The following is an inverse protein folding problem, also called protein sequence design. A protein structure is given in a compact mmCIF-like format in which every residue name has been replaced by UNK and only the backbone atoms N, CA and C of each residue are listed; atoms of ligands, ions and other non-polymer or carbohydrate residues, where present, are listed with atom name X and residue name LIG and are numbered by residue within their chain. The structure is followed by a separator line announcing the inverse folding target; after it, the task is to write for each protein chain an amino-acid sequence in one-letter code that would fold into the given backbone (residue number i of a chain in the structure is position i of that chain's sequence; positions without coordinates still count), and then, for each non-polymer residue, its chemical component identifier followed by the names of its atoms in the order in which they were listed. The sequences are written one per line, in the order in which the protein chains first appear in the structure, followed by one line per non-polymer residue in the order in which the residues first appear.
data_IF_404435891680
#
_entry.id   IF_404435891680
#
_cell.length_a   1.000
_cell.length_b   1.000
_cell.length_c   1.000
_cell.angle_alpha   90.00
_cell.angle_beta   90.00
_cell.angle_gamma   90.00
#
_symmetry.space_group_name_H-M   'P 1'
#
loop_
_entity.id
_entity.type
_entity.pdbx_description
1 polymer ?
#
# COMPACT_ATOMS: atom_id res chain seq x y z
N UNK A 1 -5.90 16.85 -10.13
CA UNK A 1 -4.96 16.28 -9.92
C UNK A 1 -3.55 16.50 -10.49
N UNK A 2 -3.61 16.18 -12.16
CA UNK A 2 -2.69 16.32 -12.92
C UNK A 2 -2.12 17.79 -12.78
N UNK A 3 -2.89 18.77 -13.05
CA UNK A 3 -2.64 20.26 -12.82
C UNK A 3 -1.46 20.20 -10.97
N UNK A 4 -2.29 19.56 -10.72
CA UNK A 4 -1.71 20.56 -8.98
C UNK A 4 -0.58 19.59 -9.07
N UNK A 5 -0.21 18.25 -9.31
CA UNK A 5 1.11 17.62 -9.99
C UNK A 5 2.58 18.01 -10.89
N UNK A 6 1.72 18.52 -11.85
CA UNK A 6 2.57 19.73 -12.78
C UNK A 6 3.18 20.98 -11.84
N UNK A 7 2.14 21.44 -11.32
CA UNK A 7 2.73 22.61 -10.14
C UNK A 7 3.76 22.65 -9.25
N UNK A 8 3.20 21.21 -8.55
CA UNK A 8 4.14 20.76 -7.53
C UNK A 8 5.42 20.41 -8.48
N UNK A 9 5.74 19.90 -9.21
CA UNK A 9 7.34 19.40 -10.41
C UNK A 9 7.60 20.30 -10.48
N UNK A 10 7.02 21.49 -10.84
CA UNK A 10 7.30 22.81 -11.41
C UNK A 10 8.59 23.45 -10.39
N UNK A 11 7.43 23.63 -9.18
CA UNK A 11 8.32 24.49 -8.21
C UNK A 11 9.48 23.79 -7.47
N UNK A 12 9.73 22.39 -7.70
CA UNK A 12 10.83 21.49 -7.62
C UNK A 12 12.39 21.63 -8.73
N UNK A 13 11.28 22.26 -9.73
CA UNK A 13 12.16 22.52 -10.82
C UNK A 13 12.78 21.00 -11.47
N UNK A 14 12.21 20.15 -11.11
CA UNK A 14 12.28 18.41 -11.83
C UNK A 14 12.05 18.30 -12.92
N UNK A 15 13.06 17.67 -13.81
CA UNK A 15 12.59 17.19 -14.95
C UNK A 15 13.06 15.85 -15.63
N UNK A 16 13.29 14.96 -14.20
CA UNK A 16 13.92 13.44 -14.42
C UNK A 16 12.10 12.41 -14.52
N UNK A 17 12.51 11.63 -14.47
CA UNK A 17 11.22 10.35 -14.11
C UNK A 17 10.50 10.54 -12.65
N UNK A 18 9.37 10.91 -13.12
CA UNK A 18 8.16 11.04 -11.62
C UNK A 18 7.38 9.87 -11.42
N UNK A 19 7.78 9.12 -10.33
CA UNK A 19 6.44 8.66 -9.77
C UNK A 19 5.32 8.73 -8.95
N UNK A 20 4.20 8.52 -8.88
CA UNK A 20 3.57 8.58 -8.65
C UNK A 20 2.14 7.80 -8.32
N UNK A 21 2.11 8.31 -6.74
CA UNK A 21 1.10 7.10 -6.22
C UNK A 21 -0.15 7.75 -6.69
N UNK A 22 -1.51 6.34 -6.64
CA UNK A 22 -2.80 6.22 -6.83
C UNK A 22 -3.66 5.42 -5.85
N UNK A 23 -4.58 5.57 -5.20
CA UNK A 23 -5.24 5.01 -3.95
C UNK A 23 -6.28 3.84 -4.58
N UNK A 24 -5.67 3.31 -5.61
CA UNK A 24 -6.44 2.16 -5.94
C UNK A 24 -5.74 1.25 -7.09
N UNK A 25 -6.09 0.57 -7.75
CA UNK A 25 -6.02 -0.38 -9.18
C UNK A 25 -5.00 0.13 -10.13
N UNK A 26 -4.33 0.28 -10.23
CA UNK A 26 -3.70 0.93 -11.46
C UNK A 26 -2.98 -0.37 -12.52
N UNK A 27 -3.55 -0.53 -13.71
CA UNK A 27 -2.59 -1.45 -14.51
C UNK A 27 -2.37 -0.76 -16.16
N UNK A 28 -0.83 -0.85 -16.16
CA UNK A 28 -0.28 0.15 -17.42
C UNK A 28 -0.32 1.27 -17.45
N UNK A 29 -0.51 1.78 -16.42
CA UNK A 29 -0.39 3.64 -16.02
C UNK A 29 -2.25 4.01 -16.09
N UNK A 30 -3.14 2.86 -16.29
CA UNK A 30 -4.67 3.25 -16.70
C UNK A 30 -5.44 2.83 -14.87
N UNK A 31 -6.16 4.01 -14.82
CA UNK A 31 -6.96 3.35 -13.05
C UNK A 31 -7.81 2.58 -13.50
N UNK A 32 -7.88 1.09 -13.21
CA UNK A 32 -9.02 0.60 -12.79
C UNK A 32 -9.98 0.27 -11.74
N UNK A 33 -9.98 0.92 -10.74
CA UNK A 33 -10.56 1.36 -9.68
C UNK A 33 -10.63 2.64 -8.95
N UNK A 34 -11.55 3.35 -8.40
CA UNK A 34 -11.88 4.39 -7.16
C UNK A 34 -12.34 4.68 -6.30
N UNK A 35 -12.33 3.68 -4.96
CA UNK A 35 -12.71 3.54 -3.83
C UNK A 35 -13.40 5.27 -3.59
N UNK A 36 -11.70 6.08 -2.91
CA UNK A 36 -11.87 7.26 -2.29
C UNK A 36 -11.39 8.67 -3.14
N UNK A 37 -11.75 8.60 -4.68
CA UNK A 37 -11.21 9.31 -5.62
C UNK A 37 -12.56 9.58 -6.35
N UNK A 38 -12.05 10.65 -7.32
CA UNK A 38 -13.14 10.77 -8.48
C UNK A 38 -13.39 9.88 -9.52
N UNK A 39 -14.60 9.09 -9.56
CA UNK A 39 -14.84 7.93 -10.83
C UNK A 39 -14.85 8.18 -12.07
N UNK A 40 -14.25 9.38 -12.74
CA UNK A 40 -14.64 9.88 -13.36
C UNK A 40 -12.94 9.20 -14.16
N UNK A 41 -12.19 9.06 -13.07
CA UNK A 41 -10.75 8.00 -13.07
C UNK A 41 -10.76 7.02 -13.68
N UNK A 42 -12.08 5.89 -13.55
CA UNK A 42 -11.85 4.86 -14.01
C UNK A 42 -11.67 4.95 -15.41
N UNK A 43 -11.24 3.75 -15.94
CA UNK A 43 -10.40 3.78 -17.89
C UNK A 43 -9.47 5.15 -18.18
N UNK A 44 -8.92 5.89 -17.41
CA UNK A 44 -8.28 7.20 -17.77
C UNK A 44 -6.30 6.75 -17.73
N UNK A 45 -6.00 6.86 -18.29
CA UNK A 45 -4.56 6.20 -18.47
C UNK A 45 -3.87 7.90 -17.41
N UNK A 46 -3.83 7.51 -16.04
CA UNK A 46 -3.22 8.34 -15.30
C UNK A 46 -2.00 9.12 -15.66
N UNK A 47 -1.35 8.18 -16.22
CA UNK A 47 0.09 7.98 -16.51
C UNK A 47 0.18 9.18 -17.39
N UNK A 48 -0.57 9.17 -18.76
CA UNK A 48 -0.76 9.90 -19.74
C UNK A 48 -1.12 11.46 -19.49
N UNK A 49 -2.03 11.60 -18.85
CA UNK A 49 -2.35 12.72 -18.54
C UNK A 49 -1.35 13.45 -17.56
N UNK A 50 -1.29 12.74 -17.20
CA UNK A 50 -0.02 13.66 -15.97
C UNK A 50 1.11 14.34 -17.30
N UNK A 51 2.07 12.83 -18.03
CA UNK A 51 3.08 12.94 -18.50
C UNK A 51 2.28 14.39 -19.54
N UNK A 52 1.17 14.66 -20.12
CA UNK A 52 0.61 15.31 -20.88
C UNK A 52 1.30 17.35 -20.04
N UNK A 53 0.26 16.76 -19.16
CA UNK A 53 0.51 18.16 -18.35
C UNK A 53 2.18 18.80 -18.01
N UNK A 54 2.97 17.71 -18.30
CA UNK A 54 4.40 17.56 -17.87
C UNK A 54 5.33 17.55 -19.13
N UNK A 55 4.75 17.80 -20.04
CA UNK A 55 5.68 18.20 -21.24
C UNK A 55 6.00 17.10 -21.80
N UNK A 56 5.47 15.93 -21.45
CA UNK A 56 6.16 14.71 -22.03
C UNK A 56 6.85 14.08 -21.24
N UNK A 57 6.94 14.87 -19.75
CA UNK A 57 8.05 13.95 -19.00
C UNK A 57 7.61 12.56 -18.48
N UNK A 58 8.70 11.61 -18.48
CA UNK A 58 8.28 10.52 -17.46
C UNK A 58 7.58 9.82 -16.44
N UNK A 59 6.11 9.45 -16.65
CA UNK A 59 5.70 9.17 -15.33
C UNK A 59 5.21 7.38 -15.44
N UNK A 60 5.21 7.57 -13.96
CA UNK A 60 5.21 6.22 -13.70
C UNK A 60 4.19 6.54 -12.42
N UNK A 61 3.07 5.41 -12.72
CA UNK A 61 1.73 5.58 -11.63
C UNK A 61 1.49 4.19 -10.98
N UNK A 62 1.48 4.04 -9.89
CA UNK A 62 1.08 2.85 -9.08
C UNK A 62 0.64 2.96 -8.10
N UNK A 63 -0.46 2.00 -7.35
CA UNK A 63 -1.02 1.86 -6.03
C UNK A 63 0.03 2.30 -4.41
N UNK A 64 -0.73 2.62 -4.03
CA UNK A 64 0.24 3.68 -2.67
C UNK A 64 0.23 2.72 -1.86
N UNK A 65 0.18 1.16 -1.09
CA UNK A 65 0.36 0.22 -1.01
C UNK A 65 1.42 -0.46 -1.79
N UNK A 66 1.76 -0.60 -2.66
CA UNK A 66 3.02 -0.76 -3.45
C UNK A 66 3.90 -0.55 -3.71
N UNK A 67 3.69 1.08 -3.91
CA UNK A 67 5.10 1.73 -3.20
C UNK A 67 5.70 1.83 -2.41
N UNK A 68 4.29 1.70 -1.21
CA UNK A 68 5.15 1.46 0.03
C UNK A 68 5.84 0.21 0.48
N UNK A 69 4.95 -1.25 0.04
CA UNK A 69 5.59 -1.93 0.18
C UNK A 69 7.27 -2.39 -0.42
N UNK A 70 7.40 -1.49 -1.98
CA UNK A 70 8.35 -1.81 -2.59
C UNK A 70 9.50 -1.11 -1.61
N UNK A 71 9.53 0.26 -0.62
CA UNK A 71 10.18 0.95 -0.08
C UNK A 71 10.57 -0.12 1.04
N UNK A 72 9.79 -0.32 1.67
CA UNK A 72 9.67 -1.27 2.96
C UNK A 72 10.33 -2.52 2.95
N UNK A 73 10.40 -3.06 1.69
CA UNK A 73 11.48 -4.35 1.44
C UNK A 73 12.53 -3.78 0.97
N UNK A 74 12.97 -2.61 0.17
CA UNK A 74 14.53 -2.26 0.08
C UNK A 74 15.08 -1.63 0.87
N UNK A 75 14.18 -0.96 1.85
CA UNK A 75 15.39 -0.05 2.57
C UNK A 75 14.32 0.20 4.49
N UNK A 76 13.55 -0.73 4.54
CA UNK A 76 12.69 -0.73 5.49
C UNK A 76 12.72 -1.77 6.19
N UNK A 77 11.52 -2.24 6.75
CA UNK A 77 11.23 -3.97 7.85
C UNK A 77 11.64 -4.84 7.18
N UNK A 78 11.25 -4.98 5.59
CA UNK A 78 11.17 -6.00 4.94
C UNK A 78 13.20 -5.89 4.14
N UNK A 79 13.74 -5.10 4.83
CA UNK A 79 15.14 -5.21 3.70
C UNK A 79 15.80 -6.59 4.32
N UNK A 80 16.64 -7.58 3.56
CA UNK A 80 17.39 -8.35 3.19
C UNK A 80 16.26 -9.66 3.63
N UNK A 81 14.85 -9.69 3.71
CA UNK A 81 14.57 -10.85 3.86
C UNK A 81 14.05 -11.87 2.05
N UNK A 82 14.06 -12.73 2.73
CA UNK A 82 14.06 -13.40 1.76
C UNK A 82 12.37 -13.99 1.34
N UNK A 83 11.72 -15.05 0.84
CA UNK A 83 10.08 -15.52 0.29
C UNK A 83 9.24 -14.59 -0.10
N UNK A 84 7.79 -14.86 0.75
CA UNK A 84 6.87 -13.92 0.68
C UNK A 84 6.54 -12.46 1.59
N UNK A 85 6.82 -11.36 1.48
CA UNK A 85 6.67 -10.49 2.35
C UNK A 85 5.53 -10.07 2.09
N UNK A 86 4.49 -9.78 2.96
CA UNK A 86 2.90 -8.98 2.75
C UNK A 86 2.85 -7.59 3.80
N UNK A 87 2.65 -6.58 2.97
CA UNK A 87 2.42 -5.59 3.87
C UNK A 87 1.28 -5.18 3.60
N UNK A 88 0.81 -4.82 4.59
CA UNK A 88 -1.14 -4.09 5.29
C UNK A 88 -0.72 -3.22 5.74
N UNK A 89 -1.13 -1.98 5.02
CA UNK A 89 -1.54 -0.58 5.71
C UNK A 89 -2.89 -0.81 6.33
N UNK A 90 -3.29 -0.05 7.61
CA UNK A 90 -3.91 -0.22 8.43
C UNK A 90 -4.44 1.72 8.67
N UNK A 91 -5.26 2.02 7.63
CA UNK A 91 -5.95 3.25 7.40
C UNK A 91 -7.81 3.70 7.66
N UNK A 92 -8.02 4.55 6.67
CA UNK A 92 -9.46 4.32 6.39
C UNK A 92 -10.10 2.74 5.79
N UNK A 93 -9.17 2.12 4.54
CA UNK A 93 -9.43 1.02 4.59
C UNK A 93 -7.98 0.01 5.02
N UNK A 94 -7.79 -1.17 4.56
CA UNK A 94 -6.73 -2.00 4.40
C UNK A 94 -5.84 -2.18 3.20
N UNK A 95 -4.82 -0.93 3.04
CA UNK A 95 -4.05 -1.76 1.75
C UNK A 95 -2.78 -2.61 1.68
N UNK A 96 -3.09 -3.21 0.67
CA UNK A 96 -1.55 -4.03 0.69
C UNK A 96 -0.66 -4.53 -0.32
N UNK A 97 0.44 -4.81 0.21
CA UNK A 97 1.34 -5.07 -1.43
C UNK A 97 1.82 -6.51 -0.88
N UNK A 98 2.13 -7.20 -2.03
CA UNK A 98 3.03 -8.74 -1.57
C UNK A 98 4.51 -8.45 -2.49
N UNK A 99 5.02 -8.52 -1.52
CA UNK A 99 6.57 -9.05 -2.51
C UNK A 99 7.32 -10.84 -2.40
N UNK A 100 7.61 -11.11 -3.22
CA UNK A 100 8.54 -12.23 -3.41
C UNK A 100 9.55 -12.14 -4.16
N UNK A 101 10.97 -12.52 -3.20
CA UNK A 101 12.17 -11.98 -3.08
C UNK A 101 12.91 -11.09 -4.18
N UNK A 102 12.15 -9.83 -3.33
CA UNK A 102 12.11 -8.61 -3.95
C UNK A 102 11.41 -7.89 -5.52
N UNK A 103 10.65 -9.06 -5.89
CA UNK A 103 9.94 -8.35 -7.00
C UNK A 103 8.18 -8.38 -6.36
N UNK A 104 7.55 -7.27 -6.63
CA UNK A 104 6.45 -6.80 -6.28
C UNK A 104 5.33 -7.74 -7.15
N UNK A 105 4.51 -8.64 -6.57
CA UNK A 105 2.84 -8.73 -7.08
C UNK A 105 1.99 -7.42 -7.62
N UNK A 106 1.77 -6.91 -8.27
CA UNK A 106 1.57 -5.93 -8.28
C UNK A 106 -0.18 -5.69 -7.41
N UNK A 107 -0.86 -4.52 -7.44
CA UNK A 107 -2.28 -4.47 -7.64
C UNK A 107 -3.00 -5.86 -6.44
N UNK A 108 -2.25 -6.28 -5.46
CA UNK A 108 -2.97 -6.79 -4.68
C UNK A 108 -3.77 -6.40 -3.58
N UNK A 109 -4.94 -6.36 -3.31
CA UNK A 109 -6.26 -6.23 -2.57
C UNK A 109 -7.10 -6.31 -1.76
N UNK A 110 -6.12 -7.24 -1.14
CA UNK A 110 -6.57 -8.11 0.68
C UNK A 110 -7.47 -7.23 1.54
N UNK A 111 -7.71 -6.16 1.30
CA UNK A 111 -8.78 -5.14 2.23
C UNK A 111 -9.79 -5.56 1.53
N UNK A 112 -10.18 -6.18 0.21
CA UNK A 112 -11.64 -7.07 0.44
C UNK A 112 -11.58 -8.42 0.23
N UNK A 113 -10.48 -9.26 0.88
CA UNK A 113 -10.92 -9.97 1.17
C UNK A 113 -11.90 -10.84 1.93
N UNK A 114 -12.71 -11.58 1.72
CA UNK A 114 -13.98 -11.83 2.36
C UNK A 114 -13.06 -12.66 3.83
N UNK A 115 -13.43 -12.29 4.97
CA UNK A 115 -13.11 -13.24 6.30
C UNK A 115 -14.51 -13.22 7.08
N UNK A 116 -14.66 -14.61 7.03
CA UNK A 116 -16.05 -14.39 7.99
C UNK A 116 -17.02 -13.51 7.69
N UNK A 117 -17.67 -13.63 6.42
CA UNK A 117 -18.87 -12.96 5.93
C UNK A 117 -19.00 -11.87 5.90
N UNK A 118 -17.01 -11.14 5.86
CA UNK A 118 -16.98 -9.80 5.73
C UNK A 118 -15.49 -9.62 5.54
N UNK A 119 -15.79 -7.84 4.61
CA UNK A 119 -14.46 -7.87 3.98
C UNK A 119 -13.71 -8.09 5.37
N UNK A 120 -12.13 -7.68 4.73
CA UNK A 120 -11.21 -7.31 5.74
C UNK A 120 -11.00 -5.96 6.53
N UNK A 121 -10.89 -5.14 5.52
CA UNK A 121 -11.25 -3.49 5.86
C UNK A 121 -12.40 -3.28 6.87
N UNK A 122 -13.96 -3.88 6.22
CA UNK A 122 -15.38 -3.43 7.39
C UNK A 122 -14.51 -4.24 8.34
N UNK A 123 -13.68 -5.34 8.57
CA UNK A 123 -13.56 -5.88 9.83
C UNK A 123 -12.59 -4.92 10.52
N UNK A 124 -10.92 -5.13 10.25
CA UNK A 124 -10.19 -4.72 10.64
C UNK A 124 -9.12 -3.12 10.25
N UNK A 125 -9.61 -2.73 9.46
CA UNK A 125 -9.40 -1.31 9.00
C UNK A 125 -9.04 -0.47 10.85
N UNK A 126 -8.08 0.38 10.87
CA UNK A 126 -8.28 1.46 12.16
C UNK A 126 -8.97 2.43 12.11
N UNK A 127 -9.67 2.67 10.93
CA UNK A 127 -11.20 3.51 11.22
C UNK A 127 -12.22 3.28 11.76
N UNK A 128 -12.14 1.31 11.27
CA UNK A 128 -13.21 0.71 12.29
C UNK A 128 -13.23 0.55 13.72
N UNK A 129 -11.79 0.26 14.22
CA UNK A 129 -11.61 0.16 15.28
C UNK A 129 -12.09 1.90 16.05
N UNK A 130 -11.55 3.03 15.54
CA UNK A 130 -11.28 4.35 16.22
C UNK A 130 -13.40 4.67 15.80
N UNK A 131 -14.17 4.04 14.94
CA UNK A 131 -15.78 4.38 15.28
C UNK A 131 -16.77 3.17 15.77
N UNK A 132 -16.12 2.23 16.05
CA UNK A 132 -16.70 1.82 17.35
C UNK A 132 -16.18 1.22 18.44
N UNK A 133 -15.18 2.37 18.42
CA UNK A 133 -14.71 2.66 20.28
C UNK A 133 -13.88 1.41 21.17
N UNK A 134 -13.25 0.64 19.98
CA UNK A 134 -12.80 -0.55 20.19
C UNK A 134 -11.35 -0.10 20.82
N UNK A 135 -10.60 -1.14 21.75
CA UNK A 135 -9.90 -1.24 22.63
C UNK A 135 -8.57 -1.71 21.63
N UNK A 136 -7.63 -1.59 21.77
CA UNK A 136 -6.77 -2.42 21.05
C UNK A 136 -6.55 -4.04 21.08
N UNK A 137 -6.66 -4.21 22.36
CA UNK A 137 -6.88 -6.05 22.37
C UNK A 137 -7.97 -6.15 21.43
N UNK A 138 -9.54 -5.49 21.56
CA UNK A 138 -10.67 -5.99 21.04
C UNK A 138 -10.25 -5.77 19.15
N UNK A 139 -9.27 -4.65 18.93
CA UNK A 139 -9.06 -4.57 17.15
C UNK A 139 -8.27 -5.96 17.06
N UNK A 140 -7.05 -6.25 17.83
CA UNK A 140 -5.87 -7.19 17.27
C UNK A 140 -6.35 -8.50 17.07
N UNK A 141 -7.81 -8.60 17.59
CA UNK A 141 -8.50 -10.27 17.12
C UNK A 141 -9.30 -10.10 15.97
N UNK A 142 -9.75 -8.91 15.19
CA UNK A 142 -10.06 -8.85 14.23
C UNK A 142 -8.81 -8.57 13.54
N UNK A 143 -7.74 -8.22 13.57
CA UNK A 143 -6.59 -7.87 12.81
C UNK A 143 -6.11 -9.81 12.84
N UNK A 144 -6.18 -10.38 13.76
CA UNK A 144 -5.39 -11.64 13.30
C UNK A 144 -6.47 -12.60 13.09
N UNK A 145 -7.78 -12.22 12.91
CA UNK A 145 -8.56 -12.81 11.77
C UNK A 145 -8.37 -12.59 10.53
N UNK A 146 -7.61 -11.50 9.46
CA UNK A 146 -7.34 -11.20 8.44
C UNK A 146 -6.02 -11.75 8.34
N UNK A 147 -4.98 -11.85 9.26
CA UNK A 147 -3.67 -12.17 9.28
C UNK A 147 -4.04 -13.71 8.85
N UNK A 148 -4.57 -14.43 9.67
CA UNK A 148 -4.45 -15.89 9.20
C UNK A 148 -5.40 -16.70 8.16
N UNK A 149 -6.34 -15.58 7.96
CA UNK A 149 -6.58 -15.43 6.02
C UNK A 149 -5.53 -15.57 4.89
N UNK A 150 -4.88 -15.16 5.59
CA UNK A 150 -3.65 -14.32 4.88
C UNK A 150 -2.86 -15.64 4.75
N UNK A 151 -2.35 -16.26 5.72
CA UNK A 151 -1.64 -16.75 6.33
C UNK A 151 -2.09 -18.24 5.48
N UNK A 152 -3.29 -18.93 5.75
CA UNK A 152 -3.82 -20.04 4.93
C UNK A 152 -3.82 -20.08 3.87
N UNK A 153 -3.82 -18.80 3.22
CA UNK A 153 -3.93 -19.03 1.25
C UNK A 153 -2.68 -18.54 1.20
N UNK A 154 -1.27 -17.86 1.61
CA UNK A 154 -0.11 -17.66 0.91
C UNK A 154 0.89 -17.96 1.19
N UNK A 155 0.98 -18.59 3.03
CA UNK A 155 1.84 -18.83 3.55
C UNK A 155 3.23 -17.75 3.83
N UNK A 156 3.23 -16.44 3.77
CA UNK A 156 4.14 -15.73 3.83
C UNK A 156 5.04 -15.98 5.10
N UNK A 157 6.45 -15.64 4.65
CA UNK A 157 7.35 -15.31 5.81
C UNK A 157 7.65 -14.43 6.57
N UNK A 158 7.23 -13.23 6.57
CA UNK A 158 7.24 -11.60 6.86
C UNK A 158 5.47 -10.75 6.85
N UNK A 159 4.75 -10.33 7.88
CA UNK A 159 3.90 -9.55 7.22
C UNK A 159 4.59 -7.91 7.91
N UNK A 160 4.67 -7.14 7.64
CA UNK A 160 4.76 -5.86 7.75
C UNK A 160 3.59 -5.07 7.95
N UNK A 161 3.21 -4.41 9.12
CA UNK A 161 2.03 -3.26 9.17
C UNK A 161 2.39 -1.68 9.25
N UNK A 162 2.01 -1.31 8.11
CA UNK A 162 1.65 -0.33 8.27
C UNK A 162 0.27 0.93 8.33
N UNK A 163 0.44 2.29 7.93
CA UNK A 163 -0.62 3.23 8.31
C UNK A 163 -0.19 3.48 9.11
N UNK A 164 -1.16 5.05 9.59
CA UNK A 164 -0.70 5.49 10.83
C UNK A 164 -0.96 5.11 12.38
N UNK A 165 -1.80 3.60 12.30
CA UNK A 165 -1.42 3.00 13.55
C UNK A 165 -0.54 2.16 14.16
N UNK A 166 0.01 2.14 13.30
CA UNK A 166 1.59 1.48 13.03
C UNK A 166 2.54 1.95 14.19
N UNK A 167 2.65 3.47 14.57
CA UNK A 167 3.12 4.35 15.40
C UNK A 167 2.83 3.69 16.59
N UNK A 168 1.69 2.78 16.87
CA UNK A 168 0.98 2.18 18.25
C UNK A 168 1.00 1.44 17.95
N UNK A 169 2.29 0.70 17.43
CA UNK A 169 2.32 -0.99 17.32
C UNK A 169 2.78 -1.85 18.61
N UNK A 170 3.84 -1.32 19.27
CA UNK A 170 3.84 -1.89 20.62
C UNK A 170 2.18 -2.04 21.39
N UNK A 171 1.55 -1.24 21.11
CA UNK A 171 0.22 -1.23 22.10
C UNK A 171 -0.82 -2.77 21.67
N UNK A 172 -0.22 -3.11 20.32
CA UNK A 172 -1.06 -4.36 19.35
C UNK A 172 -0.83 -5.22 19.15
N UNK A 173 0.26 -5.02 18.60
CA UNK A 173 1.06 -6.30 17.69
C UNK A 173 1.70 -7.28 18.46
N UNK A 174 1.96 -7.27 20.16
CA UNK A 174 2.31 -8.22 20.80
C UNK A 174 0.99 -8.81 21.16
N UNK A 175 -0.72 -8.33 20.44
CA UNK A 175 -1.54 -9.19 21.01
C UNK A 175 -2.10 -9.90 19.64
N UNK A 176 -1.48 -9.91 19.29
CA UNK A 176 -1.85 -11.09 17.44
C UNK A 176 -1.48 -12.34 18.16
N UNK A 177 -2.13 -13.15 17.35
CA UNK A 177 -1.80 -14.56 17.73
C UNK A 177 -1.89 -15.07 16.30
N UNK A 178 -1.53 -14.83 15.06
CA UNK A 178 -1.34 -15.55 14.00
C UNK A 178 0.12 -16.31 14.41
N UNK A 179 0.52 -16.93 12.82
CA UNK A 179 1.69 -18.08 13.21
C UNK A 179 3.05 -16.81 12.85
N UNK A 180 3.13 -16.14 11.33
CA UNK A 180 3.40 -15.15 10.74
C UNK A 180 4.14 -14.38 11.58
N UNK A 181 5.87 -14.14 11.79
CA UNK A 181 6.16 -12.80 12.10
C UNK A 181 5.86 -11.56 11.89
N UNK A 182 5.19 -10.83 12.51
CA UNK A 182 4.59 -9.38 12.24
C UNK A 182 5.35 -8.20 12.54
N UNK A 183 5.93 -7.48 11.93
CA UNK A 183 6.48 -5.99 12.58
C UNK A 183 6.27 -4.71 11.94
N UNK A 184 5.78 -3.55 12.50
CA UNK A 184 5.85 -2.39 12.09
C UNK A 184 6.67 -1.84 11.20
N UNK A 185 6.21 -1.03 10.30
CA UNK A 185 7.04 -0.77 8.77
C UNK A 185 7.65 0.46 9.84
N UNK A 186 9.11 0.58 9.14
CA UNK A 186 9.97 1.00 9.38
C UNK A 186 10.06 2.73 9.08
N UNK A 187 9.66 3.09 7.40
CA UNK A 187 9.70 3.98 6.71
C UNK A 187 8.64 5.05 6.91
N UNK A 188 7.57 4.34 7.79
CA UNK A 188 6.30 5.37 7.65
C UNK A 188 5.41 6.19 6.35
N UNK A 189 5.11 7.11 7.24
CA UNK A 189 5.10 8.40 5.82
C UNK A 189 5.55 8.67 4.93
N UNK A 190 6.92 7.99 4.73
CA UNK A 190 7.50 8.20 3.34
C UNK A 190 7.91 7.00 2.78
N UNK A 191 7.12 5.63 3.14
CA UNK A 191 7.44 4.72 2.53
C UNK A 191 6.59 5.05 0.85
N UNK A 192 5.42 5.68 1.32
CA UNK A 192 4.82 5.65 -0.12
C UNK A 192 5.97 6.86 -1.55
N UNK A 193 6.00 8.14 -0.80
CA UNK A 193 7.35 8.88 -1.71
C UNK A 193 8.47 7.78 -2.37
N UNK A 194 9.00 7.49 -1.20
CA UNK A 194 10.17 6.51 -1.44
C UNK A 194 9.83 5.11 -2.72
N UNK A 195 8.30 4.63 -2.23
CA UNK A 195 8.48 3.47 -3.30
C UNK A 195 8.19 4.25 -4.60
N UNK A 196 7.43 5.46 -4.83
CA UNK A 196 7.01 5.96 -5.91
C UNK A 196 8.22 6.13 -6.66
N UNK A 197 9.35 7.26 -6.12
CA UNK A 197 10.32 7.67 -6.57
C UNK A 197 11.35 5.97 -7.24
N UNK A 198 11.41 4.70 -6.38
CA UNK A 198 12.43 3.76 -7.17
C UNK A 198 11.35 2.93 -8.46
N UNK A 199 9.87 3.15 -8.61
CA UNK A 199 9.38 2.56 -9.31
C UNK A 199 9.28 3.54 -10.66
N UNK A 200 9.84 5.06 -10.66
CA UNK A 200 10.11 5.73 -11.70
C UNK A 200 11.45 5.27 -12.47
N UNK A 201 11.89 5.19 -11.51
CA UNK A 201 13.89 4.53 -12.39
C UNK A 201 13.85 2.88 -12.18
N UNK A 202 12.77 2.16 -12.12
CA UNK A 202 12.82 0.69 -12.47
C UNK A 202 11.53 -0.07 -13.12
N UNK A 203 11.84 -0.57 -14.36
CA UNK A 203 10.75 -1.58 -14.65
C UNK A 203 9.84 -2.31 -14.11
N UNK A 204 9.36 -1.65 -12.63
CA UNK A 204 8.70 -2.43 -11.55
C UNK A 204 6.81 -2.85 -12.27
N UNK A 205 6.69 -1.91 -13.26
CA UNK A 205 5.42 -1.83 -13.89
C UNK A 205 5.47 -3.10 -14.53
N UNK A 206 4.99 -4.21 -14.65
CA UNK A 206 4.07 -5.30 -15.59
C UNK A 206 3.04 -5.70 -15.12
#
# INVERSE_FOLDING_TARGET
MAKTIAAIVNEFGWSGPLGVTYPGVVTEGVVQTAANVDKSWIGISARDVISTELNGQQVTVLNDADAAGLAEERYGAGKDKSGVVVLLTFGTGIGSAVIHNGKLLPNTEFGHLEVGGKEAEHRAASSVKERRGWSYKKWARQVTKVLVAIENAMWPDLFIVGGGISRKADKWVPLLTNRTPVVPAALQNTAGIVGAAMAATTDVTH
#
